data_IF_774102367944
#
_entry.id   IF_774102367944
#
_cell.length_a   1.000
_cell.length_b   1.000
_cell.length_c   1.000
_cell.angle_alpha   90.00
_cell.angle_beta   90.00
_cell.angle_gamma   90.00
#
_symmetry.space_group_name_H-M   'P 1'
#
loop_
_entity.id
_entity.type
_entity.pdbx_description
1 polymer ?
#
# COMPACT_ATOMS: atom_id res chain seq x y z
N UNK A 1 13.21 -8.96 21.92
CA UNK A 1 14.78 -9.24 21.18
C UNK A 1 14.91 -8.96 19.82
N UNK A 2 15.31 -7.79 19.25
CA UNK A 2 15.96 -7.51 18.21
C UNK A 2 17.44 -8.27 17.56
N UNK A 3 17.00 -9.03 17.66
CA UNK A 3 18.57 -9.84 16.49
C UNK A 3 18.33 -9.02 15.18
N UNK A 4 19.16 -8.35 14.53
CA UNK A 4 19.33 -7.80 13.20
C UNK A 4 19.08 -9.06 11.97
N UNK A 5 17.79 -9.63 11.98
CA UNK A 5 17.79 -10.18 10.80
C UNK A 5 17.99 -9.67 9.39
N UNK A 6 18.36 -10.30 8.46
CA UNK A 6 18.21 -9.45 6.87
C UNK A 6 16.80 -9.37 6.84
N UNK A 7 16.43 -8.07 6.22
CA UNK A 7 15.15 -7.64 5.69
C UNK A 7 14.74 -8.43 4.36
N UNK A 8 13.63 -8.98 4.99
CA UNK A 8 13.20 -10.13 4.16
C UNK A 8 11.52 -9.34 3.93
N UNK A 9 11.43 -9.22 2.67
CA UNK A 9 10.31 -8.19 1.91
C UNK A 9 9.21 -9.64 2.10
N UNK A 10 7.88 -8.91 2.73
CA UNK A 10 6.58 -9.27 3.19
C UNK A 10 6.15 -10.35 1.56
N UNK A 11 5.72 -11.13 2.06
CA UNK A 11 5.03 -12.06 1.19
C UNK A 11 4.03 -11.52 0.30
N UNK A 12 4.00 -11.77 -0.89
CA UNK A 12 2.48 -11.69 -1.90
C UNK A 12 1.97 -11.88 -1.50
N UNK A 13 1.69 -13.60 -0.93
CA UNK A 13 0.08 -13.92 -0.79
C UNK A 13 -0.44 -13.88 0.69
N UNK A 14 0.57 -12.93 1.74
CA UNK A 14 -0.21 -11.87 2.52
C UNK A 14 -1.42 -11.53 2.29
N UNK A 15 -2.34 -12.09 3.35
CA UNK A 15 -4.10 -11.19 3.18
C UNK A 15 -4.01 -9.98 4.46
N UNK A 16 -3.05 -10.26 5.20
CA UNK A 16 -3.11 -9.33 6.69
C UNK A 16 -3.14 -8.27 6.83
N UNK A 17 -2.16 -7.75 5.82
CA UNK A 17 -2.02 -5.72 5.25
C UNK A 17 -3.33 -5.92 4.11
N UNK A 18 -3.64 -6.24 3.79
CA UNK A 18 -4.76 -5.76 2.88
C UNK A 18 -6.17 -5.69 3.78
N UNK A 19 -6.47 -6.52 4.42
CA UNK A 19 -7.41 -6.67 5.61
C UNK A 19 -7.34 -5.42 6.53
N UNK A 20 -6.21 -5.82 7.26
CA UNK A 20 -6.00 -4.33 8.10
C UNK A 20 -5.93 -3.07 7.48
N UNK A 21 -5.29 -2.80 6.32
CA UNK A 21 -5.73 -1.22 5.70
C UNK A 21 -7.11 -1.18 5.16
N UNK A 22 -7.80 -2.08 4.57
CA UNK A 22 -9.29 -1.90 4.79
C UNK A 22 -10.06 -1.38 6.03
N UNK A 23 -9.16 -2.00 6.85
CA UNK A 23 -10.02 -1.72 8.69
C UNK A 23 -9.91 -0.71 8.92
N UNK A 24 -8.98 -0.27 8.32
CA UNK A 24 -7.94 1.18 9.21
C UNK A 24 -8.96 2.33 8.15
N UNK A 25 -9.07 2.07 7.06
CA UNK A 25 -9.72 3.35 6.37
C UNK A 25 -11.09 3.01 6.06
N UNK A 26 -12.04 2.17 6.65
CA UNK A 26 -13.25 2.12 7.26
C UNK A 26 -13.21 2.57 8.54
N UNK A 27 -12.36 2.14 9.40
CA UNK A 27 -12.49 3.21 10.81
C UNK A 27 -12.42 4.74 10.59
N UNK A 28 -11.28 5.14 9.75
CA UNK A 28 -10.88 6.16 9.44
C UNK A 28 -12.38 6.75 9.12
N UNK A 29 -12.96 6.54 8.36
CA UNK A 29 -14.73 7.25 7.09
C UNK A 29 -15.84 7.40 8.51
N UNK A 30 -15.93 6.86 8.97
CA UNK A 30 -16.69 6.50 10.60
C UNK A 30 -16.90 7.20 11.45
N UNK A 31 -15.61 6.96 12.36
CA UNK A 31 -14.77 7.31 13.32
C UNK A 31 -14.51 9.29 13.41
N UNK A 32 -13.99 9.64 11.97
CA UNK A 32 -13.30 10.67 12.47
C UNK A 32 -14.09 11.20 10.57
N UNK A 33 -14.17 10.82 9.80
CA UNK A 33 -14.54 11.70 8.62
C UNK A 33 -16.65 11.98 9.14
N UNK A 34 -16.95 11.30 9.23
CA UNK A 34 -18.32 10.81 9.15
C UNK A 34 -18.96 12.00 10.73
N UNK A 35 -18.56 12.04 11.92
CA UNK A 35 -18.30 13.09 12.90
C UNK A 35 -18.41 14.23 12.52
N UNK A 36 -17.25 14.32 11.92
CA UNK A 36 -16.50 15.85 10.96
C UNK A 36 -17.70 16.38 9.90
N UNK A 37 -18.11 15.67 9.61
CA UNK A 37 -19.18 15.63 8.34
C UNK A 37 -20.44 16.18 8.95
N UNK A 38 -20.82 15.68 10.08
CA UNK A 38 -22.01 16.20 11.04
C UNK A 38 -22.09 17.20 11.16
N UNK A 39 -20.88 17.44 11.73
CA UNK A 39 -20.97 19.09 12.60
C UNK A 39 -20.31 19.93 11.75
N UNK A 40 -19.63 20.04 10.37
CA UNK A 40 -19.45 21.03 9.65
C UNK A 40 -20.65 21.01 8.29
N UNK A 41 -21.74 19.99 8.39
CA UNK A 41 -22.48 19.77 7.48
C UNK A 41 -21.53 19.58 5.99
N UNK A 42 -20.54 19.32 6.05
CA UNK A 42 -19.83 18.80 4.76
C UNK A 42 -19.91 17.47 4.22
N UNK A 43 -19.96 16.87 2.96
CA UNK A 43 -19.74 15.41 3.03
C UNK A 43 -18.34 15.11 2.90
N UNK A 44 -17.45 15.44 3.81
CA UNK A 44 -16.16 15.04 3.89
C UNK A 44 -15.48 13.31 3.64
N UNK A 45 -16.41 12.28 3.74
CA UNK A 45 -16.38 10.88 3.42
C UNK A 45 -17.07 10.49 2.07
N UNK A 46 -17.62 11.25 1.62
CA UNK A 46 -18.19 11.07 -0.13
C UNK A 46 -18.40 9.84 -0.16
N UNK A 47 -18.95 9.04 0.91
CA UNK A 47 -19.55 7.66 0.93
C UNK A 47 -20.89 7.69 0.87
N UNK A 48 -21.62 8.47 1.76
CA UNK A 48 -23.20 8.84 1.61
C UNK A 48 -23.77 9.26 0.10
N UNK A 49 -23.12 10.33 -0.23
CA UNK A 49 -23.31 11.40 -1.90
C UNK A 49 -22.26 11.10 -2.31
N UNK A 50 -21.78 11.32 -3.20
CA UNK A 50 -20.79 11.59 -4.83
C UNK A 50 -20.75 12.87 -4.58
N UNK A 51 -18.91 13.16 -4.46
CA UNK A 51 -18.69 14.35 -4.78
C UNK A 51 -19.07 14.89 -6.07
N UNK A 52 -18.82 16.32 -5.89
CA UNK A 52 -19.21 17.10 -7.21
C UNK A 52 -18.18 16.74 -8.60
N UNK A 53 -17.20 16.26 -8.29
CA UNK A 53 -15.77 15.82 -9.53
C UNK A 53 -16.39 14.21 -9.60
N UNK A 54 -17.28 13.60 -9.04
CA UNK A 54 -17.05 12.22 -9.40
C UNK A 54 -18.29 12.25 -10.58
N UNK A 55 -17.58 11.45 -11.43
CA UNK A 55 -17.70 11.25 -13.00
C UNK A 55 -19.16 10.68 -13.17
N UNK A 56 -20.11 9.68 -11.60
CA UNK A 56 -20.73 9.37 -11.85
C UNK A 56 -22.19 9.49 -10.58
N UNK A 57 -23.12 10.32 -10.63
CA UNK A 57 -24.02 10.61 -9.55
C UNK A 57 -25.39 9.49 -9.52
N UNK A 58 -25.24 7.85 -9.80
CA UNK A 58 -26.18 7.57 -10.25
C UNK A 58 -26.72 6.70 -8.47
N UNK A 59 -27.86 6.01 -8.34
CA UNK A 59 -28.13 5.67 -7.57
C UNK A 59 -27.79 4.17 -6.59
N UNK A 60 -26.58 3.83 -7.61
CA UNK A 60 -25.81 2.66 -7.39
C UNK A 60 -24.45 3.54 -6.19
N UNK A 61 -24.18 4.69 -6.41
CA UNK A 61 -23.40 5.30 -6.22
C UNK A 61 -22.43 4.55 -4.81
N UNK A 62 -23.56 4.31 -3.43
CA UNK A 62 -22.81 3.70 -2.64
C UNK A 62 -21.70 2.35 -2.83
N UNK A 63 -23.04 1.80 -3.65
CA UNK A 63 -22.06 0.33 -3.86
C UNK A 63 -21.09 0.69 -5.07
N UNK A 64 -20.84 1.50 -5.53
CA UNK A 64 -19.93 2.01 -6.31
C UNK A 64 -18.99 2.51 -5.60
N UNK A 65 -18.59 3.25 -4.87
CA UNK A 65 -17.91 3.58 -4.19
C UNK A 65 -17.11 2.69 -3.06
N UNK A 66 -18.42 1.64 -2.64
CA UNK A 66 -17.59 1.44 -1.39
C UNK A 66 -16.60 -0.76 -2.26
N UNK A 67 -17.57 -0.73 -3.27
CA UNK A 67 -16.42 -1.28 -4.36
C UNK A 67 -15.49 -1.00 -4.90
N UNK A 68 -15.44 0.45 -4.99
CA UNK A 68 -14.01 0.94 -5.37
C UNK A 68 -12.89 0.97 -4.50
N UNK A 69 -13.41 1.42 -3.01
CA UNK A 69 -12.56 1.45 -2.01
C UNK A 69 -12.25 -0.28 -1.33
N UNK A 70 -12.91 -0.97 -1.77
CA UNK A 70 -12.60 -2.59 -1.56
C UNK A 70 -11.71 -2.88 -2.46
N UNK A 71 -11.67 -2.39 -3.67
CA UNK A 71 -10.90 -3.06 -4.75
C UNK A 71 -9.71 -2.45 -4.88
N UNK A 72 -9.75 -1.30 -4.45
CA UNK A 72 -8.49 -0.41 -4.85
C UNK A 72 -7.30 -0.95 -3.42
N UNK A 73 -8.05 -0.70 -1.96
CA UNK A 73 -6.88 -1.09 -0.98
C UNK A 73 -6.15 -2.11 -0.99
N UNK A 74 -6.89 -3.55 -1.65
CA UNK A 74 -5.98 -5.04 -1.54
C UNK A 74 -5.37 -4.59 -2.61
N UNK A 75 -5.28 -3.77 -3.69
CA UNK A 75 -4.63 -3.81 -5.24
C UNK A 75 -3.25 -2.82 -5.08
N UNK A 76 -3.73 -1.59 -3.99
CA UNK A 76 -2.24 -0.70 -3.55
C UNK A 76 -1.55 -1.95 -2.71
N UNK A 77 -2.18 -2.23 -2.04
CA UNK A 77 -1.18 -3.08 -0.81
C UNK A 77 0.01 -4.45 -1.66
N UNK A 78 -0.91 -5.06 -2.22
CA UNK A 78 0.03 -5.88 -3.40
C UNK A 78 0.78 -5.28 -4.39
N UNK A 79 0.77 -4.06 -5.19
CA UNK A 79 1.58 -3.27 -5.74
C UNK A 79 3.00 -2.63 -4.55
N UNK A 80 2.65 -2.38 -3.61
CA UNK A 80 3.21 -2.19 -2.29
C UNK A 80 4.36 -3.07 -1.71
N UNK A 81 3.62 -4.23 -1.87
CA UNK A 81 4.47 -5.85 -1.13
C UNK A 81 5.48 -5.99 -2.82
N UNK A 82 4.88 -5.95 -4.15
CA UNK A 82 5.50 -5.92 -5.25
C UNK A 82 7.32 -5.28 -5.42
N UNK A 83 6.83 -4.00 -5.06
CA UNK A 83 7.71 -2.68 -5.34
C UNK A 83 8.65 -2.70 -4.10
N UNK A 84 8.18 -3.79 -2.93
CA UNK A 84 9.19 -4.01 -2.16
C UNK A 84 10.36 -4.75 -2.76
N UNK A 85 9.84 -6.19 -2.40
CA UNK A 85 10.56 -7.30 -3.23
C UNK A 85 11.26 -6.94 -4.44
N UNK A 86 10.97 -5.99 -5.53
CA UNK A 86 11.83 -5.43 -6.82
C UNK A 86 12.83 -4.64 -6.12
N UNK A 87 12.66 -3.81 -4.75
CA UNK A 87 13.82 -2.76 -4.43
C UNK A 87 14.85 -4.08 -3.97
N UNK A 88 14.39 -4.59 -3.38
CA UNK A 88 15.15 -5.73 -2.37
C UNK A 88 16.10 -6.32 -3.47
N UNK A 89 15.66 -7.11 -4.39
CA UNK A 89 16.47 -7.88 -5.09
C UNK A 89 17.25 -6.57 -6.35
N UNK A 90 16.57 -5.72 -6.86
CA UNK A 90 17.70 -5.15 -7.37
C UNK A 90 18.50 -4.38 -6.28
N UNK A 91 18.74 -4.26 -4.95
CA UNK A 91 19.69 -3.79 -4.11
C UNK A 91 20.72 -4.79 -4.56
N UNK A 92 20.12 -6.26 -3.93
CA UNK A 92 21.03 -7.35 -3.67
C UNK A 92 21.90 -7.49 -5.16
N UNK A 93 21.26 -7.37 -6.67
CA UNK A 93 21.94 -7.54 -7.35
C UNK A 93 23.28 -6.70 -7.67
N UNK A 94 22.88 -4.91 -7.16
CA UNK A 94 24.21 -4.48 -7.16
C UNK A 94 24.95 -4.69 -5.97
N UNK A 95 24.63 -5.19 -5.04
CA UNK A 95 25.66 -5.28 -4.15
C UNK A 95 26.96 -7.02 -4.48
N UNK A 96 26.12 -7.56 -5.20
CA UNK A 96 26.64 -8.63 -5.68
C UNK A 96 27.97 -8.70 -6.53
N UNK A 97 27.00 -7.26 -7.38
CA UNK A 97 28.58 -7.21 -8.64
C UNK A 97 29.07 -6.02 -8.09
N UNK A 98 29.28 -5.10 -7.13
CA UNK A 98 30.02 -5.09 -6.43
C UNK A 98 31.55 -5.60 -5.79
N UNK A 99 30.82 -6.59 -5.18
CA UNK A 99 31.55 -7.27 -4.22
C UNK A 99 32.43 -7.96 -5.07
N UNK A 100 32.18 -8.86 -6.70
CA UNK A 100 33.07 -9.59 -7.71
C UNK A 100 33.38 -8.71 -8.23
N UNK A 101 33.51 -6.98 -8.54
CA UNK A 101 34.34 -6.62 -9.10
C UNK A 101 35.36 -6.14 -8.03
N UNK A 102 35.35 -6.16 -6.75
CA UNK A 102 36.50 -6.15 -5.82
C UNK A 102 37.19 -7.06 -5.83
N UNK A 103 36.73 -8.62 -6.18
CA UNK A 103 37.93 -9.79 -5.84
C UNK A 103 38.25 -10.19 -7.33
N UNK A 104 38.08 -9.96 -8.63
CA UNK A 104 38.46 -9.67 -9.66
C UNK A 104 39.65 -8.45 -9.37
N UNK A 105 39.86 -7.44 -8.87
CA UNK A 105 40.47 -6.68 -9.14
C UNK A 105 41.71 -7.38 -8.15
N UNK A 106 41.47 -7.69 -6.92
CA UNK A 106 42.23 -8.22 -5.99
C UNK A 106 42.98 -9.17 -6.55
N UNK A 107 42.33 -10.18 -7.28
CA UNK A 107 42.99 -11.41 -8.04
C UNK A 107 43.83 -10.85 -8.92
N UNK A 108 44.27 -9.27 -9.77
CA UNK A 108 45.06 -9.06 -10.76
C UNK A 108 45.92 -8.26 -9.68
N UNK A 109 46.12 -8.34 -8.91
CA UNK A 109 46.81 -7.46 -7.71
C UNK A 109 48.20 -7.75 -7.18
N UNK A 110 47.71 -9.18 -7.56
CA UNK A 110 47.91 -10.92 -6.82
C UNK A 110 48.91 -11.59 -7.43
#
# INVERSE_FOLDING_TARGET
>A
MLHGESFVPESINNIAWPVFSLSLIVLYHYLILQPLGLLTQVNLNCILCPAVSDPFASRFWRLCAISHQSLVTPLITRLYSLLGVWLVADAKQHVIETSMHEHIVIKKLT
#
